data_IF_513886090536
#
_entry.id   IF_513886090536
#
_cell.length_a   1.000
_cell.length_b   1.000
_cell.length_c   1.000
_cell.angle_alpha   90.00
_cell.angle_beta   90.00
_cell.angle_gamma   90.00
#
_symmetry.space_group_name_H-M   'P 1'
#
loop_
_entity.id
_entity.type
_entity.pdbx_description
1 polymer ?
#
# COMPACT_ATOMS: atom_id res chain seq x y z
N UNK A 1 -8.26 -26.18 6.18
CA UNK A 1 -7.77 -25.37 5.68
C UNK A 1 -6.52 -25.28 6.48
N UNK A 2 -5.40 -25.52 6.48
CA UNK A 2 -3.99 -24.97 6.80
C UNK A 2 -4.00 -23.80 6.89
N UNK A 3 -2.88 -23.24 7.89
CA UNK A 3 -2.71 -21.87 7.47
C UNK A 3 -1.84 -21.57 6.15
N UNK A 4 -0.98 -22.07 5.82
CA UNK A 4 -0.57 -22.09 4.57
C UNK A 4 -1.61 -22.01 3.67
N UNK A 5 -2.50 -22.93 3.73
CA UNK A 5 -3.78 -22.55 2.30
C UNK A 5 -4.20 -21.41 2.08
N UNK A 6 -4.86 -21.07 3.54
CA UNK A 6 -5.66 -19.46 4.05
C UNK A 6 -4.93 -18.84 3.34
N UNK A 7 -3.56 -18.54 3.76
CA UNK A 7 -2.76 -17.70 3.12
C UNK A 7 -2.45 -17.66 2.02
N UNK A 8 -2.53 -19.16 1.39
CA UNK A 8 -1.99 -18.70 -0.63
C UNK A 8 -3.28 -18.32 -0.84
N UNK A 9 -4.48 -19.15 -0.39
CA UNK A 9 -6.14 -18.08 -0.90
C UNK A 9 -6.15 -16.91 -0.91
N UNK A 10 -5.55 -15.97 0.38
CA UNK A 10 -5.37 -14.53 0.68
C UNK A 10 -4.76 -13.63 -0.13
N UNK A 11 -3.67 -14.53 -0.20
CA UNK A 11 -2.65 -13.70 -1.10
C UNK A 11 -3.03 -13.52 -2.44
N UNK A 12 -3.55 -14.68 -3.13
CA UNK A 12 -4.22 -14.53 -4.41
C UNK A 12 -5.20 -13.72 -4.60
N UNK A 13 -6.57 -13.69 -3.74
CA UNK A 13 -7.69 -12.74 -3.30
C UNK A 13 -7.08 -11.30 -3.31
N UNK A 14 -6.02 -10.64 -3.12
CA UNK A 14 -5.37 -9.41 -2.78
C UNK A 14 -4.93 -9.09 -4.13
N UNK A 15 -4.06 -10.26 -4.69
CA UNK A 15 -3.26 -10.02 -5.91
C UNK A 15 -4.13 -9.55 -7.33
N UNK A 16 -5.45 -9.97 -7.18
CA UNK A 16 -6.87 -10.55 -8.20
C UNK A 16 -7.25 -9.29 -7.87
N UNK A 17 -7.90 -8.59 -6.83
CA UNK A 17 -8.31 -7.39 -6.21
C UNK A 17 -7.62 -6.27 -6.59
N UNK A 18 -5.85 -6.09 -6.88
CA UNK A 18 -5.78 -4.77 -7.54
C UNK A 18 -5.36 -5.28 -8.88
N UNK A 19 -5.16 -6.31 -9.63
CA UNK A 19 -5.23 -6.37 -10.49
C UNK A 19 -6.38 -5.98 -11.48
N UNK A 20 -7.34 -6.25 -10.61
CA UNK A 20 -8.84 -5.79 -10.85
C UNK A 20 -9.41 -4.11 -10.84
N UNK A 21 -8.67 -3.66 -10.46
CA UNK A 21 -8.49 -1.88 -10.34
C UNK A 21 -7.60 -1.42 -11.35
N UNK A 22 -6.24 -1.79 -11.61
CA UNK A 22 -5.80 -1.09 -12.99
C UNK A 22 -6.54 -1.59 -14.18
N UNK A 23 -6.92 -0.66 -15.18
CA UNK A 23 -8.16 -0.25 -16.07
C UNK A 23 -6.95 -0.70 -17.87
N UNK A 24 -5.50 -0.73 -17.34
CA UNK A 24 -4.64 -1.63 -18.50
C UNK A 24 -3.83 -2.68 -18.17
N UNK A 25 -3.04 -2.83 -19.12
CA UNK A 25 -1.82 -3.98 -19.09
C UNK A 25 -1.63 -3.79 -17.52
N UNK A 26 -0.91 -4.49 -16.87
CA UNK A 26 0.67 -3.58 -16.29
C UNK A 26 1.51 -5.59 -16.13
N UNK A 27 2.61 -5.05 -15.89
CA UNK A 27 3.35 -5.64 -15.46
C UNK A 27 4.48 -6.30 -14.04
N UNK A 28 4.10 -5.23 -13.21
CA UNK A 28 4.58 -5.15 -11.47
C UNK A 28 3.37 -4.46 -10.91
N UNK A 29 3.46 -4.89 -10.09
CA UNK A 29 2.26 -4.25 -8.68
C UNK A 29 3.67 -4.53 -7.61
N UNK A 30 3.63 -3.29 -7.07
CA UNK A 30 4.00 -2.97 -5.35
C UNK A 30 3.48 -2.30 -4.87
N UNK A 31 2.66 -2.80 -3.89
CA UNK A 31 1.93 -3.03 -3.04
C UNK A 31 1.93 -2.30 -1.26
N UNK A 32 1.22 -2.04 -0.56
CA UNK A 32 1.62 -1.55 0.55
C UNK A 32 0.53 -1.48 1.38
N UNK A 33 0.19 -2.12 2.59
CA UNK A 33 -0.76 -2.07 3.72
C UNK A 33 0.02 -1.43 4.95
N UNK A 34 -0.72 -0.50 5.28
CA UNK A 34 -0.54 0.01 7.09
C UNK A 34 -1.90 -0.44 7.57
N UNK A 35 -2.21 -1.17 8.51
CA UNK A 35 -3.63 -1.60 9.12
C UNK A 35 -3.19 -1.93 10.61
N UNK A 36 -3.95 -1.56 11.63
CA UNK A 36 -3.93 -1.39 13.03
C UNK A 36 -5.56 -1.89 12.91
N UNK A 37 -5.92 -1.84 14.47
CA UNK A 37 -7.04 -2.52 15.23
C UNK A 37 -8.21 -1.36 15.00
N UNK A 38 -7.96 -0.53 14.39
CA UNK A 38 -9.09 0.60 14.05
C UNK A 38 -9.03 1.23 12.84
N UNK A 39 -8.33 1.27 11.81
CA UNK A 39 -7.97 1.39 10.62
C UNK A 39 -6.71 1.26 9.80
N UNK A 40 -6.93 1.70 8.67
CA UNK A 40 -5.27 1.65 7.79
C UNK A 40 -5.75 2.31 6.65
N UNK A 41 -4.23 2.13 5.58
CA UNK A 41 -4.36 2.69 4.45
C UNK A 41 -3.56 1.98 3.31
N UNK A 42 -4.20 1.30 2.42
CA UNK A 42 -3.66 0.95 1.47
C UNK A 42 -3.20 1.75 -0.01
N UNK A 43 -2.07 1.99 -0.62
CA UNK A 43 -1.47 2.03 -1.82
C UNK A 43 -0.89 1.00 -2.41
N UNK A 44 -0.57 1.13 -3.66
CA UNK A 44 0.38 0.50 -4.56
C UNK A 44 0.48 1.36 -6.06
N UNK A 45 1.85 0.57 -6.01
CA UNK A 45 1.95 1.60 -7.84
C UNK A 45 2.54 0.28 -8.68
N UNK A 46 2.54 0.91 -9.86
CA UNK A 46 2.57 -0.16 -11.26
C UNK A 46 3.49 0.42 -12.57
N UNK A 47 3.42 -1.13 -13.42
CA UNK A 47 4.10 -0.44 -14.18
C UNK A 47 3.38 -1.26 -15.00
N UNK A 48 3.81 -0.31 -16.16
CA UNK A 48 3.39 -0.97 -17.60
C UNK A 48 4.02 -2.19 -18.51
N UNK A 49 3.90 -2.67 -19.25
CA UNK A 49 4.64 -3.88 -20.09
C UNK A 49 5.58 -2.81 -20.98
N UNK A 50 7.32 -3.59 -20.92
CA UNK A 50 8.07 -2.78 -21.62
C UNK A 50 8.37 -1.09 -20.90
N UNK A 51 8.31 -1.09 -19.73
CA UNK A 51 8.39 0.19 -19.14
C UNK A 51 8.99 0.29 -17.60
N UNK A 52 9.38 0.87 -17.29
CA UNK A 52 9.91 1.03 -15.85
C UNK A 52 9.11 2.50 -14.76
N UNK A 53 8.59 2.72 -16.16
CA UNK A 53 8.23 3.92 -15.35
C UNK A 53 6.72 3.62 -14.30
N UNK A 54 7.03 4.54 -13.05
CA UNK A 54 5.84 3.79 -11.92
C UNK A 54 4.48 4.99 -11.88
N UNK A 55 3.47 4.20 -11.55
CA UNK A 55 2.40 4.81 -11.49
C UNK A 55 1.33 4.75 -10.11
N UNK A 56 1.49 5.72 -10.31
CA UNK A 56 1.03 6.15 -8.49
C UNK A 56 -0.47 5.15 -8.82
N UNK A 57 -1.40 4.37 -7.88
CA UNK A 57 -2.28 4.15 -8.10
C UNK A 57 -3.89 4.97 -8.15
N UNK A 58 -3.37 6.33 -7.47
CA UNK A 58 -4.79 6.84 -7.87
C UNK A 58 -4.85 7.85 -9.29
N UNK A 59 -3.43 7.51 -10.04
CA UNK A 59 -3.46 8.43 -11.19
C UNK A 59 -4.37 7.86 -12.24
N UNK A 60 -5.17 6.92 -12.07
CA UNK A 60 -5.96 6.36 -12.96
C UNK A 60 -7.39 7.15 -12.90
N UNK A 61 -7.81 7.42 -11.96
CA UNK A 61 -8.82 8.34 -11.63
C UNK A 61 -9.21 9.29 -12.98
N UNK A 62 -7.81 10.17 -13.16
CA UNK A 62 -7.87 11.32 -14.24
C UNK A 62 -7.65 11.14 -15.63
N UNK A 63 -6.52 10.16 -15.61
CA UNK A 63 -6.05 9.25 -16.90
C UNK A 63 -7.33 8.16 -17.43
N UNK A 64 -8.18 7.85 -16.47
CA UNK A 64 -8.78 6.64 -17.40
C UNK A 64 -10.51 7.34 -16.63
N UNK A 65 -10.73 8.28 -16.42
CA UNK A 65 -11.90 8.82 -15.96
C UNK A 65 -12.95 7.69 -15.33
N UNK A 66 -12.04 7.62 -13.99
CA UNK A 66 -12.83 6.54 -13.46
C UNK A 66 -13.91 7.45 -12.47
N UNK A 67 -14.47 6.55 -12.06
CA UNK A 67 -15.84 7.24 -10.90
C UNK A 67 -14.68 7.16 -9.85
N UNK A 68 -14.73 7.94 -8.78
CA UNK A 68 -14.02 8.24 -7.78
C UNK A 68 -14.43 7.37 -6.70
N UNK A 69 -16.01 7.20 -6.59
CA UNK A 69 -16.83 6.73 -5.40
C UNK A 69 -16.94 4.99 -5.90
N UNK A 70 -16.98 4.55 -7.00
CA UNK A 70 -16.59 3.34 -7.34
C UNK A 70 -14.93 3.24 -6.72
N UNK A 71 -14.00 3.78 -7.58
CA UNK A 71 -12.77 3.72 -6.68
C UNK A 71 -12.42 3.20 -5.07
N UNK A 72 -13.00 4.20 -4.51
CA UNK A 72 -12.70 4.59 -3.06
C UNK A 72 -13.81 2.93 -2.71
N UNK A 73 -14.56 2.63 -3.17
CA UNK A 73 -15.69 1.43 -3.18
C UNK A 73 -14.26 0.21 -2.69
N UNK A 74 -13.29 0.21 -3.94
CA UNK A 74 -12.40 -1.35 -4.10
C UNK A 74 -11.06 -0.85 -3.57
N UNK A 75 -10.71 0.29 -2.84
CA UNK A 75 -10.46 0.54 -2.30
C UNK A 75 -10.25 -0.05 -0.23
N UNK A 76 -11.08 0.45 -0.26
CA UNK A 76 -11.17 0.16 0.85
C UNK A 76 -12.16 -1.96 1.09
N UNK A 77 -12.64 -2.08 0.26
CA UNK A 77 -12.41 -3.73 -0.27
C UNK A 77 -11.23 -4.49 0.00
N UNK A 78 -10.00 -3.95 -0.71
CA UNK A 78 -8.60 -4.25 -0.76
C UNK A 78 -8.12 -3.76 0.80
N UNK A 79 -8.32 -2.83 1.30
CA UNK A 79 -7.97 -2.53 2.94
C UNK A 79 -8.62 -3.98 3.83
N UNK A 80 -10.23 -4.25 3.62
CA UNK A 80 -10.84 -5.06 4.20
C UNK A 80 -9.96 -6.60 4.11
N UNK A 81 -9.19 -6.92 2.26
CA UNK A 81 -8.49 -8.29 2.68
C UNK A 81 -7.22 -8.00 3.30
N UNK A 82 -7.27 -6.75 3.24
CA UNK A 82 -5.47 -6.92 4.28
C UNK A 82 -5.32 -7.02 5.54
N UNK A 83 -6.84 -6.87 6.15
CA UNK A 83 -7.11 -6.23 7.68
C UNK A 83 -7.69 -8.23 7.52
N UNK A 84 -8.58 -8.85 7.02
CA UNK A 84 -8.35 -10.32 7.23
C UNK A 84 -7.16 -10.80 6.79
N UNK A 85 -5.98 -10.52 6.43
CA UNK A 85 -4.87 -10.91 6.45
C UNK A 85 -3.99 -11.03 7.84
N UNK A 86 -4.24 -9.76 8.14
CA UNK A 86 -3.39 -9.37 9.47
C UNK A 86 -4.34 -10.62 10.77
N UNK A 87 -5.72 -10.65 10.50
CA UNK A 87 -6.38 -11.26 11.41
C UNK A 87 -5.84 -12.30 11.47
N UNK A 88 -5.73 -13.26 10.26
CA UNK A 88 -5.12 -14.68 10.37
C UNK A 88 -3.69 -14.33 11.46
N UNK A 89 -2.91 -13.70 11.25
CA UNK A 89 -1.67 -13.47 12.21
C UNK A 89 -1.94 -13.91 13.26
N UNK A 90 -3.28 -12.86 14.14
CA UNK A 90 -3.35 -12.62 15.26
C UNK A 90 -3.49 -13.92 15.98
N UNK A 91 -4.44 -15.41 15.40
CA UNK A 91 -4.65 -16.37 15.85
C UNK A 91 -3.65 -16.87 16.88
N UNK A 92 -2.34 -17.06 15.69
CA UNK A 92 -0.68 -17.41 16.86
C UNK A 92 0.47 -16.99 16.35
N UNK A 93 0.29 -15.87 15.90
CA UNK A 93 1.23 -15.14 15.84
C UNK A 93 0.91 -13.59 16.26
N UNK A 94 2.43 -12.60 16.54
CA UNK A 94 2.19 -11.47 16.54
C UNK A 94 1.70 -10.80 15.21
N UNK A 95 0.48 -9.96 15.25
CA UNK A 95 -0.24 -9.35 14.38
C UNK A 95 0.70 -8.24 13.74
N UNK A 96 0.85 -8.29 12.18
CA UNK A 96 2.31 -7.49 11.48
C UNK A 96 1.26 -5.84 11.82
N UNK A 97 2.22 -4.41 11.64
CA UNK A 97 1.71 -3.14 11.51
C UNK A 97 1.52 -2.91 9.67
N UNK A 98 2.42 -3.53 9.09
CA UNK A 98 2.50 -3.30 7.62
C UNK A 98 2.77 -4.12 7.17
N UNK A 99 2.37 -4.64 5.42
CA UNK A 99 3.11 -5.31 5.10
C UNK A 99 3.08 -4.93 3.46
N UNK A 100 4.16 -5.36 2.66
CA UNK A 100 4.73 -5.16 1.55
C UNK A 100 4.22 -6.21 0.79
N UNK A 101 4.00 -6.38 -0.59
CA UNK A 101 3.02 -7.11 -1.08
C UNK A 101 3.44 -6.90 -2.90
N UNK A 102 4.56 -6.92 -3.41
CA UNK A 102 5.04 -7.13 -4.96
C UNK A 102 4.48 -8.33 -5.23
N UNK A 103 4.32 -8.38 -6.76
CA UNK A 103 3.90 -9.02 -7.43
C UNK A 103 3.91 -8.85 -9.33
N UNK A 104 4.36 -9.89 -9.70
CA UNK A 104 4.57 -9.65 -11.14
C UNK A 104 3.25 -10.37 -12.00
N UNK A 105 2.82 -10.28 -12.88
CA UNK A 105 2.36 -10.61 -14.29
C UNK A 105 1.90 -12.02 -14.17
N UNK A 106 3.56 -12.52 -14.64
CA UNK A 106 4.21 -13.63 -14.34
C UNK A 106 3.97 -14.79 -13.46
N UNK A 107 3.23 -14.11 -12.14
CA UNK A 107 2.50 -14.70 -11.00
C UNK A 107 3.81 -15.12 -9.68
N UNK A 108 4.99 -14.16 -9.86
CA UNK A 108 6.14 -14.65 -9.17
C UNK A 108 5.43 -13.39 -7.61
N UNK A 109 5.31 -13.91 -6.62
CA UNK A 109 4.95 -13.25 -5.24
C UNK A 109 5.94 -12.91 -4.29
N UNK A 110 6.05 -11.75 -3.71
CA UNK A 110 7.19 -11.47 -2.73
C UNK A 110 6.40 -10.62 -1.43
N UNK A 111 6.17 -10.96 -0.25
CA UNK A 111 5.84 -10.42 0.62
C UNK A 111 6.06 -10.44 2.22
N UNK A 112 6.65 -9.24 2.29
CA UNK A 112 7.29 -8.92 3.59
C UNK A 112 6.36 -8.12 4.63
N UNK A 113 6.30 -8.37 5.85
CA UNK A 113 5.48 -7.58 7.23
C UNK A 113 6.61 -7.02 8.05
N UNK A 114 6.32 -5.76 8.54
CA UNK A 114 6.91 -5.13 9.58
C UNK A 114 6.09 -4.90 10.77
N UNK A 115 7.01 -4.32 12.11
CA UNK A 115 6.08 -3.89 13.18
C UNK A 115 6.00 -2.67 13.83
N UNK A 116 6.55 -1.54 12.99
CA UNK A 116 6.36 -0.31 13.52
C UNK A 116 5.11 0.02 13.88
N UNK A 117 5.61 1.07 14.95
CA UNK A 117 3.60 1.44 15.68
C UNK A 117 3.58 2.51 15.05
N UNK A 118 2.70 2.79 13.56
CA UNK A 118 2.37 3.77 12.66
C UNK A 118 1.05 4.59 13.50
N UNK A 119 0.00 3.50 14.25
CA UNK A 119 -0.72 3.89 14.63
C UNK A 119 -0.53 5.36 15.69
N UNK A 120 0.06 5.10 16.57
CA UNK A 120 0.38 6.03 17.69
C UNK A 120 1.76 7.00 17.33
N UNK A 121 1.62 7.47 15.58
CA UNK A 121 2.81 8.27 15.13
C UNK A 121 2.16 9.40 14.73
N UNK A 122 2.34 10.58 14.71
CA UNK A 122 1.87 11.48 13.88
C UNK A 122 1.53 11.07 12.28
N UNK A 123 2.26 9.66 11.89
CA UNK A 123 2.22 9.55 10.58
C UNK A 123 0.83 8.69 10.20
N UNK A 124 -0.03 8.47 11.40
CA UNK A 124 -0.81 7.48 11.23
C UNK A 124 -1.86 8.22 9.87
N UNK A 125 -2.29 7.39 9.64
CA UNK A 125 -3.71 7.42 8.44
C UNK A 125 -4.90 8.33 8.60
N UNK A 126 -4.96 9.62 8.10
CA UNK A 126 -6.04 10.27 8.36
C UNK A 126 -7.01 10.64 7.01
N UNK A 127 -8.25 10.40 7.22
CA UNK A 127 -9.09 10.14 6.08
C UNK A 127 -9.10 11.96 5.01
N UNK A 128 -9.36 12.80 5.92
CA UNK A 128 -9.55 13.75 5.88
C UNK A 128 -8.49 14.21 5.33
N UNK A 129 -6.96 14.77 5.48
CA UNK A 129 -6.10 14.51 5.18
C UNK A 129 -5.72 14.06 3.49
N UNK A 130 -6.34 12.99 3.86
CA UNK A 130 -6.35 12.05 1.94
C UNK A 130 -7.16 12.93 1.07
N UNK A 131 -8.13 13.07 1.90
CA UNK A 131 -8.84 13.68 0.71
C UNK A 131 -7.98 15.47 0.38
N UNK A 132 -7.88 15.70 1.78
CA UNK A 132 -7.45 17.23 1.10
C UNK A 132 -6.56 17.14 0.17
N UNK A 133 -5.43 16.28 0.26
CA UNK A 133 -4.14 16.04 -0.46
C UNK A 133 -4.85 15.78 -1.89
N UNK A 134 -6.17 15.44 -2.12
CA UNK A 134 -6.47 14.90 -3.95
C UNK A 134 -6.70 13.92 -4.05
N UNK A 135 -6.12 13.24 -3.20
CA UNK A 135 -6.14 11.11 -3.08
C UNK A 135 -4.16 10.93 -3.12
N UNK A 136 -3.30 11.91 -3.53
CA UNK A 136 -2.16 12.11 -3.58
C UNK A 136 -1.16 11.13 -1.62
N UNK A 137 -0.06 10.90 -2.32
CA UNK A 137 0.75 10.33 -1.76
C UNK A 137 0.69 10.85 0.12
N UNK A 138 0.80 10.46 1.06
CA UNK A 138 1.05 10.73 2.67
C UNK A 138 2.23 10.78 2.52
N UNK A 139 3.43 11.54 3.37
CA UNK A 139 4.45 11.42 4.09
C UNK A 139 4.66 10.30 4.16
N UNK A 140 4.67 9.41 4.72
CA UNK A 140 4.61 7.73 4.71
C UNK A 140 5.07 7.00 3.66
N UNK A 141 3.76 7.40 2.95
CA UNK A 141 3.89 6.90 1.30
C UNK A 141 5.09 7.65 0.74
N UNK A 142 4.92 8.66 0.72
CA UNK A 142 6.49 9.76 -0.11
C UNK A 142 7.33 8.44 0.35
N UNK A 143 7.89 8.25 1.69
CA UNK A 143 9.14 7.88 2.25
C UNK A 143 9.44 6.20 1.44
N UNK A 144 8.16 5.33 1.94
CA UNK A 144 8.22 3.97 1.36
C UNK A 144 8.71 4.40 -0.42
N UNK A 145 8.28 5.13 -0.97
CA UNK A 145 8.38 5.51 -2.72
C UNK A 145 10.00 6.01 -2.49
N UNK A 146 10.15 6.82 -2.47
CA UNK A 146 11.58 7.35 -2.26
C UNK A 146 12.58 6.17 -1.30
N UNK A 147 12.51 5.21 -0.69
CA UNK A 147 14.12 4.60 -0.29
C UNK A 147 13.72 3.21 -1.15
N UNK A 148 12.22 2.75 -1.62
CA UNK A 148 12.79 1.79 -2.33
C UNK A 148 12.87 1.83 -3.74
N UNK A 149 12.03 2.95 -4.47
CA UNK A 149 12.34 3.39 -5.88
C UNK A 149 13.64 4.58 -6.41
N UNK A 150 13.76 5.16 -4.99
CA UNK A 150 14.98 6.01 -5.28
C UNK A 150 13.53 7.26 -6.02
N UNK A 151 12.25 7.45 -6.04
CA UNK A 151 11.87 8.69 -6.43
C UNK A 151 11.75 9.60 -5.54
N UNK A 152 12.33 10.80 -5.98
CA UNK A 152 12.55 12.26 -5.57
C UNK A 152 10.67 12.91 -5.41
N UNK A 153 11.02 13.74 -4.03
CA UNK A 153 9.28 14.67 -4.77
C UNK A 153 9.62 15.56 -4.36
N UNK A 154 8.43 16.09 -5.18
CA UNK A 154 8.60 17.86 -5.94
C UNK A 154 8.82 19.14 -5.30
N UNK A 155 8.44 18.72 -3.85
CA UNK A 155 9.07 20.24 -2.93
C UNK A 155 9.57 19.78 -2.28
N UNK A 156 10.13 20.65 -0.98
CA UNK A 156 10.97 20.74 -0.28
C UNK A 156 10.35 20.49 1.09
N UNK A 157 9.00 20.54 1.25
CA UNK A 157 8.23 20.09 2.27
C UNK A 157 7.78 18.69 2.29
N UNK A 158 7.60 18.26 1.11
CA UNK A 158 7.46 16.63 0.66
C UNK A 158 8.74 16.22 1.23
N UNK A 159 9.85 16.37 0.76
CA UNK A 159 11.73 15.68 1.16
C UNK A 159 11.53 15.93 2.77
N UNK A 160 11.10 17.26 3.43
CA UNK A 160 11.49 17.04 4.83
C UNK A 160 10.15 16.39 5.60
N UNK A 161 9.21 15.83 5.06
CA UNK A 161 8.33 15.22 6.03
C UNK A 161 9.14 13.27 5.59
N UNK A 162 9.61 13.21 4.58
CA UNK A 162 10.17 11.69 4.24
C UNK A 162 11.79 11.83 5.75
N UNK A 163 12.06 12.58 5.34
CA UNK A 163 13.35 13.05 6.84
C UNK A 163 12.44 12.64 8.48
N UNK A 164 11.56 13.03 8.46
CA UNK A 164 10.63 13.40 9.50
C UNK A 164 10.72 11.90 9.79
N UNK A 165 10.12 10.98 8.91
CA UNK A 165 9.38 10.20 8.67
C UNK A 165 10.92 8.73 9.23
N UNK A 166 11.24 8.86 8.06
CA UNK A 166 13.37 8.56 8.55
C UNK A 166 13.55 7.98 9.73
N UNK A 167 13.43 9.59 10.44
CA UNK A 167 13.87 9.81 11.59
C UNK A 167 13.04 8.71 13.27
N UNK A 168 11.77 8.67 12.57
CA UNK A 168 10.77 8.02 13.17
C UNK A 168 11.08 6.65 13.17
N UNK A 169 11.28 5.99 12.03
CA UNK A 169 11.62 4.57 11.76
C UNK A 169 13.55 4.40 12.69
N UNK A 170 13.92 5.31 12.32
CA UNK A 170 15.06 4.70 13.02
C UNK A 170 15.07 5.09 14.59
N UNK A 171 14.10 5.71 15.23
CA UNK A 171 14.27 5.40 16.35
C UNK A 171 13.42 4.01 16.91
N UNK A 172 12.36 3.66 16.26
CA UNK A 172 12.20 2.60 16.46
C UNK A 172 12.81 0.82 16.41
N UNK A 173 14.36 1.21 15.61
CA UNK A 173 14.92 0.30 15.65
C UNK A 173 15.93 0.43 17.22
#
# INVERSE_FOLDING_TARGET
MTFEEKLSQMYNEIANKISSMIPVEWEKVYAMAYVNERSGEVFYNYTEPRSDELFYYTSVLNKYNISRSEFMDSVYELYKQFDKLRDLFKEDLEPWTSCEFDFTREGNLKVSFDYIDWANSEFAFDYIDWIKLGFGPSGKENYYMYKKFGVLPETEYEMEEIREVEKYVKDQE
#
